data_IF_398955340845
#
_entry.id   IF_398955340845
#
_cell.length_a   1.000
_cell.length_b   1.000
_cell.length_c   1.000
_cell.angle_alpha   90.00
_cell.angle_beta   90.00
_cell.angle_gamma   90.00
#
_symmetry.space_group_name_H-M   'P 1'
#
loop_
_entity.id
_entity.type
_entity.pdbx_description
1 polymer ?
#
# COMPACT_ATOMS: atom_id res chain seq x y z
N UNK A 1 -21.10 -17.67 -13.70
CA UNK A 1 -21.81 -16.59 -12.06
C UNK A 1 -21.95 -15.44 -12.98
N UNK A 2 -21.73 -15.21 -14.03
CA UNK A 2 -22.45 -14.09 -14.86
C UNK A 2 -20.86 -13.19 -14.50
N UNK A 3 -19.58 -13.22 -13.94
CA UNK A 3 -18.32 -12.96 -13.86
C UNK A 3 -17.60 -13.17 -15.16
N UNK A 4 -16.50 -12.24 -15.18
CA UNK A 4 -15.18 -12.10 -16.22
C UNK A 4 -14.28 -12.52 -15.29
N UNK A 5 -13.34 -13.74 -15.64
CA UNK A 5 -12.04 -14.09 -14.98
C UNK A 5 -11.00 -13.70 -15.96
N UNK A 6 -10.12 -12.54 -16.05
CA UNK A 6 -9.10 -12.29 -16.70
C UNK A 6 -8.07 -11.64 -16.05
N UNK A 7 -7.07 -11.36 -16.37
CA UNK A 7 -5.90 -10.26 -16.29
C UNK A 7 -6.84 -9.05 -16.51
N UNK A 8 -6.49 -7.98 -15.53
CA UNK A 8 -7.21 -6.95 -15.55
C UNK A 8 -8.22 -6.77 -15.92
N UNK A 9 -9.41 -7.86 -15.62
CA UNK A 9 -10.90 -7.28 -15.73
C UNK A 9 -11.32 -6.40 -14.72
N UNK A 10 -10.94 -6.53 -13.49
CA UNK A 10 -11.27 -5.66 -12.43
C UNK A 10 -10.26 -4.50 -12.38
N UNK A 11 -9.19 -4.87 -12.54
CA UNK A 11 -7.58 -3.65 -12.75
C UNK A 11 -7.05 -3.88 -13.40
N UNK A 12 -7.28 -2.54 -14.40
CA UNK A 12 -8.28 -1.82 -14.50
C UNK A 12 -8.87 -1.54 -15.79
N UNK A 13 -9.08 -2.51 -16.97
CA UNK A 13 -10.00 -2.50 -18.00
C UNK A 13 -11.87 -2.37 -17.58
N UNK A 14 -11.74 -2.96 -16.88
CA UNK A 14 -13.61 -2.91 -16.27
C UNK A 14 -13.87 -1.53 -16.39
N UNK A 15 -12.89 -0.91 -15.56
CA UNK A 15 -13.07 0.55 -15.05
C UNK A 15 -12.93 1.47 -16.16
N UNK A 16 -11.56 1.13 -17.31
CA UNK A 16 -11.61 2.19 -18.44
C UNK A 16 -13.03 1.73 -19.33
N UNK A 17 -13.42 1.27 -19.76
CA UNK A 17 -14.30 0.49 -20.06
C UNK A 17 -15.65 1.35 -19.50
N UNK A 18 -15.94 1.35 -18.58
CA UNK A 18 -17.10 2.27 -17.95
C UNK A 18 -17.18 3.84 -18.30
N UNK A 19 -16.01 4.38 -18.11
CA UNK A 19 -15.52 5.36 -18.87
C UNK A 19 -15.63 5.98 -20.32
N UNK A 20 -15.57 4.46 -21.03
CA UNK A 20 -15.72 4.95 -22.59
C UNK A 20 -17.22 4.72 -23.23
N UNK A 21 -17.73 3.90 -21.99
CA UNK A 21 -18.94 3.50 -22.25
C UNK A 21 -19.91 5.14 -21.76
N UNK A 22 -19.75 5.40 -20.76
CA UNK A 22 -20.19 6.83 -20.40
C UNK A 22 -20.57 7.54 -21.11
N UNK A 23 -18.41 8.28 -21.76
CA UNK A 23 -18.84 9.31 -22.79
C UNK A 23 -19.57 8.46 -23.68
N UNK A 24 -19.44 7.60 -24.38
CA UNK A 24 -20.48 7.13 -25.40
C UNK A 24 -22.00 8.07 -25.41
N UNK A 25 -22.04 7.07 -24.01
CA UNK A 25 -23.75 7.08 -23.65
C UNK A 25 -23.84 9.30 -24.01
N UNK A 26 -23.36 9.51 -22.91
CA UNK A 26 -23.50 11.36 -23.03
C UNK A 26 -23.23 11.67 -24.00
N UNK A 27 -22.61 11.29 -25.47
CA UNK A 27 -22.85 11.75 -26.86
C UNK A 27 -23.81 11.38 -27.03
N UNK A 28 -24.92 10.33 -27.08
CA UNK A 28 -25.39 9.88 -28.06
C UNK A 28 -26.90 10.47 -27.49
N UNK A 29 -27.16 10.82 -26.56
CA UNK A 29 -27.94 11.44 -25.59
C UNK A 29 -27.82 12.98 -25.46
N UNK A 30 -26.44 13.44 -25.86
CA UNK A 30 -26.73 14.83 -26.14
C UNK A 30 -26.38 15.80 -25.01
N UNK A 31 -25.92 15.18 -23.73
CA UNK A 31 -25.74 15.29 -22.54
C UNK A 31 -24.06 15.75 -22.45
N UNK A 32 -23.30 15.89 -23.24
CA UNK A 32 -21.89 16.37 -23.32
C UNK A 32 -21.68 17.97 -23.91
N UNK A 33 -21.32 18.49 -22.47
CA UNK A 33 -21.09 20.05 -22.97
C UNK A 33 -19.82 20.00 -22.40
N UNK A 34 -18.61 19.39 -22.59
CA UNK A 34 -17.85 20.03 -22.46
C UNK A 34 -16.61 18.94 -23.25
N UNK A 35 -15.23 19.56 -22.89
CA UNK A 35 -14.16 18.97 -23.86
C UNK A 35 -13.67 17.71 -23.42
N UNK A 36 -13.69 16.62 -24.03
CA UNK A 36 -13.01 15.35 -22.99
C UNK A 36 -11.94 14.32 -23.67
N UNK A 37 -10.72 14.68 -23.24
CA UNK A 37 -9.61 13.81 -23.64
C UNK A 37 -9.08 12.36 -22.70
N UNK A 38 -9.08 11.40 -23.59
CA UNK A 38 -8.73 10.26 -22.94
C UNK A 38 -7.26 9.91 -22.61
N UNK A 39 -6.46 9.51 -21.59
CA UNK A 39 -4.99 9.15 -21.60
C UNK A 39 -5.51 7.33 -21.10
N UNK A 40 -4.75 6.70 -21.78
CA UNK A 40 -4.43 5.43 -21.71
C UNK A 40 -2.99 5.00 -21.58
N UNK A 41 -2.76 4.24 -19.99
CA UNK A 41 -1.52 4.13 -19.66
C UNK A 41 -1.70 2.70 -19.80
N UNK A 42 -0.38 2.41 -20.13
CA UNK A 42 -0.09 0.61 -19.97
C UNK A 42 1.35 0.60 -18.84
N UNK A 43 1.99 1.03 -18.58
CA UNK A 43 2.98 1.04 -17.18
C UNK A 43 2.81 0.77 -16.26
N UNK A 44 1.27 1.25 -15.75
CA UNK A 44 0.60 1.22 -14.17
C UNK A 44 1.72 0.56 -13.26
N UNK A 45 1.42 -1.02 -13.22
CA UNK A 45 1.59 -2.11 -12.63
C UNK A 45 3.47 -2.32 -12.62
N UNK A 46 4.40 -1.05 -13.46
CA UNK A 46 5.51 -1.35 -12.95
C UNK A 46 6.27 0.18 -12.58
N UNK A 47 5.10 1.04 -12.25
CA UNK A 47 5.73 2.20 -11.18
C UNK A 47 5.06 3.40 -12.26
N UNK A 48 4.93 3.17 -13.85
CA UNK A 48 4.74 4.40 -14.71
C UNK A 48 6.43 5.20 -14.89
N UNK A 49 6.86 4.55 -15.52
CA UNK A 49 7.91 5.35 -15.44
C UNK A 49 8.33 6.29 -16.45
N UNK A 50 7.32 6.24 -17.84
CA UNK A 50 7.47 7.09 -18.53
C UNK A 50 6.10 8.44 -18.62
N UNK A 51 5.94 8.02 -17.59
CA UNK A 51 4.51 8.94 -17.36
C UNK A 51 4.58 10.04 -16.77
N UNK A 52 5.58 10.46 -16.22
CA UNK A 52 6.27 11.32 -15.89
C UNK A 52 6.85 12.58 -16.69
N UNK A 53 7.46 12.14 -17.45
CA UNK A 53 8.05 12.83 -18.38
C UNK A 53 7.32 12.96 -19.89
N UNK A 54 6.21 12.26 -20.07
CA UNK A 54 5.26 11.91 -20.85
C UNK A 54 4.03 13.17 -20.69
N UNK A 55 3.66 13.80 -19.18
CA UNK A 55 3.40 14.63 -18.57
C UNK A 55 3.70 16.17 -18.57
N UNK A 56 4.94 16.11 -18.46
CA UNK A 56 5.68 17.11 -18.81
C UNK A 56 5.97 17.89 -20.13
N UNK A 57 6.31 16.48 -20.60
CA UNK A 57 6.48 17.03 -22.64
C UNK A 57 5.20 17.39 -23.30
N UNK A 58 4.32 16.66 -22.97
CA UNK A 58 2.77 16.96 -23.23
C UNK A 58 1.96 18.08 -22.29
N UNK A 59 2.49 18.64 -22.05
CA UNK A 59 1.76 20.13 -20.74
C UNK A 59 0.20 20.68 -20.84
N UNK A 60 0.55 21.17 -22.22
CA UNK A 60 -0.36 21.61 -23.07
C UNK A 60 -1.31 21.07 -24.15
N UNK A 61 -0.97 19.90 -24.25
CA UNK A 61 -2.25 18.83 -24.80
C UNK A 61 -3.03 18.22 -23.62
N UNK A 62 -2.40 18.28 -22.32
CA UNK A 62 -3.04 17.58 -21.39
C UNK A 62 -3.89 18.51 -20.43
N UNK A 63 -3.29 19.94 -20.59
CA UNK A 63 -4.13 20.86 -19.58
C UNK A 63 -5.78 20.91 -20.07
N UNK A 64 -6.57 20.46 -18.31
CA UNK A 64 -7.46 20.74 -18.46
C UNK A 64 -7.96 21.20 -17.10
N UNK A 65 -9.68 20.98 -16.54
CA UNK A 65 -9.83 21.59 -15.26
C UNK A 65 -10.00 20.88 -14.87
N UNK A 66 -10.47 19.66 -15.04
CA UNK A 66 -10.57 18.40 -14.28
C UNK A 66 -10.16 17.26 -14.73
N UNK A 67 -9.52 15.95 -13.41
CA UNK A 67 -9.18 14.96 -14.11
C UNK A 67 -9.54 14.22 -13.23
N UNK A 68 -9.89 13.24 -14.16
CA UNK A 68 -10.71 11.85 -13.51
C UNK A 68 -10.16 10.60 -13.61
N UNK A 69 -9.61 10.12 -12.35
CA UNK A 69 -8.83 9.11 -12.38
C UNK A 69 -9.83 7.91 -12.22
N UNK A 70 -9.89 6.70 -13.00
CA UNK A 70 -10.65 5.64 -13.10
C UNK A 70 -10.22 4.49 -12.08
N UNK A 71 -8.92 4.69 -12.11
CA UNK A 71 -8.30 3.31 -11.26
C UNK A 71 -8.97 3.47 -9.75
N UNK A 72 -9.77 2.81 -9.23
CA UNK A 72 -10.70 2.78 -8.12
C UNK A 72 -12.46 1.80 -8.06
N UNK A 73 -12.54 1.08 -7.02
CA UNK A 73 -13.87 0.06 -6.91
C UNK A 73 -14.60 0.97 -6.35
N UNK A 74 -15.99 0.82 -6.32
CA UNK A 74 -17.21 0.69 -5.62
C UNK A 74 -17.08 0.28 -4.37
N UNK A 75 -17.77 0.51 -3.45
CA UNK A 75 -18.07 -0.02 -2.09
C UNK A 75 -18.42 -1.52 -1.97
N UNK A 76 -19.79 -1.60 -3.07
CA UNK A 76 -20.32 -2.88 -3.52
C UNK A 76 -21.24 -2.75 -4.67
N UNK A 77 -21.22 -3.54 -5.43
CA UNK A 77 -22.63 -3.67 -6.42
C UNK A 77 -23.96 -3.24 -6.17
N UNK A 78 -24.24 -2.61 -4.93
CA UNK A 78 -25.28 -1.58 -4.97
C UNK A 78 -24.73 -0.42 -4.46
N UNK A 79 -23.70 -0.17 -4.05
CA UNK A 79 -23.23 1.26 -3.71
C UNK A 79 -22.26 1.98 -4.34
N UNK A 80 -22.41 2.61 -5.14
CA UNK A 80 -21.48 3.14 -6.07
C UNK A 80 -20.55 4.26 -5.17
N UNK A 81 -18.96 4.75 -5.49
CA UNK A 81 -18.48 5.69 -4.79
C UNK A 81 -17.46 6.27 -5.94
N UNK A 82 -17.94 7.24 -5.43
CA UNK A 82 -16.23 8.74 -5.93
C UNK A 82 -15.31 8.41 -4.94
N UNK A 83 -14.13 7.59 -4.74
CA UNK A 83 -12.75 7.75 -4.63
C UNK A 83 -12.35 9.74 -4.60
N UNK A 84 -12.34 10.16 -3.36
CA UNK A 84 -11.53 11.42 -3.30
C UNK A 84 -10.26 11.67 -2.83
N UNK A 85 -9.84 10.50 -2.85
CA UNK A 85 -7.86 10.46 -1.85
C UNK A 85 -7.41 9.07 -2.09
N UNK A 86 -6.15 8.89 -2.15
CA UNK A 86 -5.25 7.53 -2.10
C UNK A 86 -4.24 7.44 -1.11
N UNK A 87 -4.01 6.95 -0.48
CA UNK A 87 -3.11 6.34 0.77
C UNK A 87 -1.63 6.47 -0.31
N UNK A 88 -0.68 7.19 0.54
CA UNK A 88 0.67 7.13 0.13
C UNK A 88 1.21 5.43 -0.09
N UNK A 89 2.36 5.16 -0.59
CA UNK A 89 3.28 4.47 -0.26
C UNK A 89 5.00 4.57 0.24
N UNK A 90 6.02 3.54 0.94
CA UNK A 90 7.12 3.45 0.76
C UNK A 90 6.94 1.98 0.87
N UNK A 91 8.23 1.88 -0.39
CA UNK A 91 8.58 0.46 -0.05
C UNK A 91 9.69 -0.59 0.21
N UNK A 92 10.13 -0.97 0.30
CA UNK A 92 11.76 -1.52 0.70
C UNK A 92 12.01 -3.20 0.61
N UNK A 93 12.93 -3.31 0.74
CA UNK A 93 13.80 -4.73 0.53
C UNK A 93 14.94 -4.48 1.53
N UNK A 94 14.63 -5.47 2.74
CA UNK A 94 15.79 -5.94 3.78
C UNK A 94 16.17 -6.96 3.94
N UNK A 95 17.90 -6.76 3.78
CA UNK A 95 18.65 -8.01 3.73
C UNK A 95 19.47 -7.68 5.50
N UNK A 96 19.25 -9.03 5.80
CA UNK A 96 19.80 -9.21 7.27
C UNK A 96 21.20 -10.41 6.98
N UNK A 97 22.65 -9.88 6.74
CA UNK A 97 23.68 -11.07 6.61
C UNK A 97 24.26 -11.08 7.96
N UNK A 98 24.19 -12.51 8.16
CA UNK A 98 25.17 -12.76 10.04
C UNK A 98 26.34 -13.72 9.06
N UNK A 99 26.31 -14.93 8.77
CA UNK A 99 28.05 -15.54 9.07
C UNK A 99 28.38 -15.46 7.61
N UNK A 100 29.70 -15.84 7.51
CA UNK A 100 29.90 -15.74 6.14
C UNK A 100 29.37 -16.81 5.14
N UNK A 101 28.88 -18.04 5.85
CA UNK A 101 27.80 -18.97 4.57
C UNK A 101 27.13 -19.62 6.20
N UNK A 102 26.32 -20.15 5.22
CA UNK A 102 25.67 -21.38 6.13
C UNK A 102 26.18 -22.28 6.81
N UNK A 103 25.47 -22.10 8.04
CA UNK A 103 26.06 -23.38 9.32
C UNK A 103 25.42 -24.24 9.72
N UNK A 104 26.13 -25.22 10.19
CA UNK A 104 24.92 -26.50 10.90
C UNK A 104 24.58 -25.94 12.39
N UNK A 105 23.25 -25.74 12.73
CA UNK A 105 22.93 -25.08 13.72
C UNK A 105 23.05 -25.76 14.90
N UNK A 106 23.15 -27.30 14.96
CA UNK A 106 24.15 -28.20 16.21
C UNK A 106 24.95 -28.25 16.60
N UNK A 107 26.05 -26.83 15.64
CA UNK A 107 27.60 -26.74 16.01
C UNK A 107 27.44 -25.39 16.76
N UNK A 108 26.49 -24.37 15.62
CA UNK A 108 26.42 -22.78 16.14
C UNK A 108 25.49 -22.50 16.58
N UNK A 109 24.21 -23.22 16.61
CA UNK A 109 23.22 -22.40 17.45
C UNK A 109 23.49 -21.91 18.64
N UNK A 110 23.00 -20.85 19.55
CA UNK A 110 23.19 -20.43 20.75
C UNK A 110 24.34 -19.52 20.55
N UNK A 111 25.31 -19.56 19.42
CA UNK A 111 26.87 -18.60 19.72
C UNK A 111 26.83 -18.07 18.35
N UNK A 112 26.46 -18.06 17.34
CA UNK A 112 26.22 -17.42 16.40
C UNK A 112 24.61 -16.64 16.07
N UNK A 113 24.50 -15.43 15.47
CA UNK A 113 23.00 -14.78 15.56
C UNK A 113 22.71 -15.80 14.48
N UNK A 114 21.56 -16.15 14.25
CA UNK A 114 20.41 -16.82 12.85
C UNK A 114 20.03 -15.33 12.43
N UNK A 115 20.32 -14.72 10.81
CA UNK A 115 19.67 -13.93 10.57
C UNK A 115 18.25 -13.65 10.59
N UNK A 116 17.95 -15.10 10.11
CA UNK A 116 16.14 -14.75 10.13
C UNK A 116 14.98 -14.80 11.51
N UNK A 117 15.74 -15.04 12.71
CA UNK A 117 15.50 -14.84 14.30
C UNK A 117 15.63 -13.47 14.78
N UNK A 118 16.62 -12.54 13.92
CA UNK A 118 17.36 -11.33 13.56
C UNK A 118 16.01 -10.73 13.17
N UNK A 119 15.73 -10.95 11.76
CA UNK A 119 14.81 -10.31 10.84
C UNK A 119 13.62 -10.19 11.63
N UNK A 120 12.99 -11.43 12.04
CA UNK A 120 11.67 -11.82 12.42
C UNK A 120 11.51 -10.74 13.46
N UNK A 121 12.55 -10.36 14.58
CA UNK A 121 12.48 -9.70 15.74
C UNK A 121 12.10 -8.37 15.49
N UNK A 122 13.02 -7.34 14.29
CA UNK A 122 13.09 -6.43 14.16
C UNK A 122 11.58 -5.87 13.56
N UNK A 123 10.96 -7.31 12.34
CA UNK A 123 9.88 -6.67 11.72
C UNK A 123 8.69 -6.73 12.69
N UNK A 124 8.90 -8.04 13.85
CA UNK A 124 7.64 -7.94 14.86
C UNK A 124 7.82 -6.69 15.84
N UNK A 125 8.80 -6.49 15.97
CA UNK A 125 9.20 -4.67 16.76
C UNK A 125 8.30 -3.31 16.05
N UNK A 126 8.08 -3.52 15.05
CA UNK A 126 7.62 -2.64 13.59
C UNK A 126 6.32 -1.94 14.59
N UNK A 127 5.61 -2.67 14.78
CA UNK A 127 3.95 -2.43 15.22
C UNK A 127 3.68 -2.86 16.46
N UNK A 128 3.23 -2.24 17.61
CA UNK A 128 2.80 -2.51 19.03
C UNK A 128 1.54 -3.59 18.90
N UNK A 129 1.35 -3.97 20.57
CA UNK A 129 -0.04 -4.87 20.47
C UNK A 129 -1.58 -4.18 20.00
N UNK A 130 -1.34 -3.00 20.17
CA UNK A 130 -2.15 -1.91 19.52
C UNK A 130 -2.75 -2.23 17.90
N UNK A 131 -1.58 -2.40 17.58
CA UNK A 131 -1.44 -2.36 15.65
C UNK A 131 -1.06 -1.29 15.61
N UNK A 132 -0.56 0.06 16.23
CA UNK A 132 0.15 1.20 15.91
C UNK A 132 1.82 1.05 15.80
N UNK A 133 2.25 1.23 14.45
CA UNK A 133 3.62 1.53 14.39
C UNK A 133 4.62 2.31 15.33
N UNK A 134 5.66 1.62 16.22
CA UNK A 134 6.37 2.54 17.00
C UNK A 134 7.55 2.86 16.71
N UNK A 135 8.01 3.16 14.71
CA UNK A 135 9.09 3.86 14.41
C UNK A 135 9.09 5.56 15.18
N UNK A 136 9.89 5.81 15.37
CA UNK A 136 9.41 7.74 16.09
C UNK A 136 9.11 8.51 15.12
N UNK A 137 8.47 9.50 15.52
CA UNK A 137 8.33 10.46 14.78
C UNK A 137 7.46 10.28 13.37
N UNK A 138 7.33 8.84 13.38
CA UNK A 138 6.42 8.27 12.37
C UNK A 138 5.08 9.18 11.60
N UNK A 139 4.00 9.35 13.23
CA UNK A 139 3.06 9.52 13.20
C UNK A 139 2.94 11.26 13.31
N UNK A 140 3.98 12.33 13.10
CA UNK A 140 4.18 13.71 13.69
C UNK A 140 3.80 14.30 12.44
N UNK A 141 3.73 13.68 11.19
CA UNK A 141 2.59 14.19 10.09
C UNK A 141 1.41 13.86 9.49
N UNK A 142 1.34 12.61 11.28
CA UNK A 142 -0.10 12.23 10.34
C UNK A 142 -1.55 12.67 11.01
N UNK A 143 -2.37 13.11 10.17
CA UNK A 143 -3.55 14.15 10.93
C UNK A 143 -4.29 13.33 11.52
N UNK A 144 -4.91 13.41 12.76
CA UNK A 144 -6.49 12.52 13.36
C UNK A 144 -7.35 12.71 12.41
N UNK A 145 -8.32 11.56 12.58
CA UNK A 145 -9.59 11.72 11.76
C UNK A 145 -10.59 12.68 12.80
N UNK A 146 -11.06 13.82 12.20
CA UNK A 146 -11.82 14.95 12.35
C UNK A 146 -13.09 13.77 12.96
N UNK A 147 -13.95 14.55 14.03
CA UNK A 147 -15.16 13.97 14.55
C UNK A 147 -16.30 13.99 13.19
N UNK A 148 -15.75 15.00 12.30
CA UNK A 148 -16.68 15.12 11.15
C UNK A 148 -16.44 14.62 10.01
N UNK A 149 -15.30 13.97 10.02
CA UNK A 149 -15.07 12.64 9.00
C UNK A 149 -15.74 11.10 9.45
N UNK A 150 -15.32 11.09 11.15
CA UNK A 150 -15.79 9.92 11.49
C UNK A 150 -17.16 9.98 11.09
N UNK A 151 -17.62 10.23 11.34
CA UNK A 151 -19.52 10.42 10.73
C UNK A 151 -19.55 10.25 9.72
N UNK A 152 -18.93 10.83 8.72
CA UNK A 152 -19.34 10.43 6.80
C UNK A 152 -18.65 9.28 6.91
N UNK A 153 -17.61 8.99 7.62
CA UNK A 153 -16.99 7.51 7.07
C UNK A 153 -18.09 6.30 7.91
N UNK A 154 -18.79 6.90 8.72
CA UNK A 154 -19.68 5.61 9.80
C UNK A 154 -21.10 6.07 8.74
N UNK A 155 -21.20 6.75 7.85
CA UNK A 155 -22.42 6.49 6.80
C UNK A 155 -22.40 5.78 5.67
N UNK A 156 -21.13 5.25 5.60
CA UNK A 156 -20.72 4.20 4.19
C UNK A 156 -21.43 2.74 4.64
N UNK A 157 -22.17 2.47 3.94
CA UNK A 157 -22.30 1.14 4.29
C UNK A 157 -21.13 0.04 4.22
N UNK A 158 -21.83 -0.04 5.48
CA UNK A 158 -20.55 -1.29 5.89
C UNK A 158 -20.88 -2.53 6.77
N UNK A 159 -20.69 -4.14 6.12
CA UNK A 159 -21.07 -4.99 7.45
C UNK A 159 -19.83 -5.77 7.53
N UNK A 160 -19.61 -5.70 8.67
CA UNK A 160 -18.27 -6.25 9.34
C UNK A 160 -18.17 -7.79 9.15
N UNK A 161 -19.99 -8.33 9.84
CA UNK A 161 -19.63 -9.78 9.55
C UNK A 161 -19.32 -10.47 8.05
N UNK A 162 -20.26 -9.53 6.81
CA UNK A 162 -19.95 -10.13 5.56
C UNK A 162 -18.74 -9.79 5.26
N UNK A 163 -18.04 -8.57 5.66
CA UNK A 163 -16.21 -8.38 5.31
C UNK A 163 -15.54 -9.65 5.52
N UNK A 164 -15.77 -9.75 6.99
CA UNK A 164 -14.91 -11.20 7.00
C UNK A 164 -15.44 -12.27 6.28
N UNK A 165 -16.35 -12.64 6.25
CA UNK A 165 -17.06 -14.17 5.67
C UNK A 165 -16.69 -13.62 4.13
N UNK A 166 -15.98 -12.73 3.46
CA UNK A 166 -16.02 -12.18 2.27
C UNK A 166 -14.67 -12.70 2.12
N UNK A 167 -13.47 -12.41 3.10
CA UNK A 167 -11.92 -12.30 3.14
C UNK A 167 -12.24 -14.07 3.86
N UNK A 168 -12.59 -14.94 4.11
CA UNK A 168 -12.56 -15.86 5.15
C UNK A 168 -11.39 -15.98 6.25
N UNK A 169 -11.88 -14.59 7.34
CA UNK A 169 -11.52 -14.33 8.47
C UNK A 169 -12.44 -14.11 9.62
N UNK A 170 -11.84 -14.74 10.89
CA UNK A 170 -12.80 -14.50 12.37
C UNK A 170 -12.75 -13.42 12.51
N UNK A 171 -11.81 -12.75 12.51
CA UNK A 171 -11.42 -11.03 13.26
C UNK A 171 -10.58 -10.49 12.48
N UNK A 172 -11.15 -8.79 12.50
CA UNK A 172 -10.20 -8.07 12.06
C UNK A 172 -9.00 -7.73 12.71
N UNK A 173 -8.17 -6.95 12.23
CA UNK A 173 -6.61 -6.60 13.34
C UNK A 173 -6.29 -5.20 12.63
N UNK A 174 -5.76 -3.70 13.20
CA UNK A 174 -5.56 -2.98 12.74
C UNK A 174 -5.47 -2.23 14.27
N UNK A 175 -5.06 -0.88 13.68
CA UNK A 175 -4.94 0.41 14.48
C UNK A 175 -5.86 0.68 15.78
N UNK A 176 -6.00 0.35 16.74
CA UNK A 176 -7.06 0.25 17.84
C UNK A 176 -7.64 1.94 18.32
N UNK A 177 -8.75 2.01 18.30
CA UNK A 177 -9.50 3.00 18.23
C UNK A 177 -10.05 3.76 16.71
N UNK A 178 -9.92 3.33 15.70
CA UNK A 178 -10.10 2.92 14.68
C UNK A 178 -11.11 1.96 14.13
N UNK A 179 -12.41 2.65 13.01
CA UNK A 179 -12.99 1.25 12.27
C UNK A 179 -12.46 0.31 11.33
N UNK A 180 -12.82 -0.36 10.68
CA UNK A 180 -12.06 -0.94 9.17
C UNK A 180 -11.88 0.14 8.25
N UNK A 181 -13.30 0.54 7.74
CA UNK A 181 -13.04 1.99 7.00
C UNK A 181 -11.94 3.03 7.32
N UNK A 182 -11.79 3.05 8.36
CA UNK A 182 -10.44 3.61 8.90
C UNK A 182 -9.64 3.87 8.65
N UNK A 183 -9.51 2.58 9.31
CA UNK A 183 -7.70 1.79 8.81
C UNK A 183 -7.67 1.87 7.42
N UNK A 184 -8.33 1.65 6.48
CA UNK A 184 -8.17 1.21 5.18
C UNK A 184 -8.03 2.32 3.95
N UNK A 185 -8.44 4.06 5.07
CA UNK A 185 -8.25 4.89 4.36
C UNK A 185 -7.63 6.04 4.79
N UNK A 186 -7.62 6.90 6.22
CA UNK A 186 -6.89 7.68 7.66
C UNK A 186 -5.99 7.40 7.81
N UNK A 187 -5.59 5.78 8.17
CA UNK A 187 -4.31 5.69 9.25
C UNK A 187 -3.57 4.85 8.25
N UNK A 188 -2.16 4.95 8.09
CA UNK A 188 -0.91 4.17 7.80
C UNK A 188 -1.20 3.03 8.36
N UNK A 189 -0.25 2.23 7.27
CA UNK A 189 -0.48 0.85 7.79
C UNK A 189 1.25 -0.07 7.33
N UNK A 190 1.79 -0.84 8.16
CA UNK A 190 2.63 -1.55 7.87
C UNK A 190 2.93 -2.91 7.11
N UNK A 191 3.43 -3.31 6.46
CA UNK A 191 2.76 -4.95 5.94
C UNK A 191 4.11 -5.62 5.54
N UNK A 192 4.41 -6.38 6.08
CA UNK A 192 5.64 -7.37 5.38
C UNK A 192 4.82 -8.59 4.58
N UNK A 193 5.50 -8.02 3.07
CA UNK A 193 4.78 -8.48 1.93
C UNK A 193 5.35 -9.51 1.17
N UNK A 194 6.47 -9.89 1.38
CA UNK A 194 7.35 -10.87 1.56
C UNK A 194 8.52 -11.14 2.54
N UNK A 195 8.81 -12.49 3.17
CA UNK A 195 9.56 -12.88 4.16
C UNK A 195 10.56 -14.41 3.59
N UNK A 196 11.92 -14.17 3.32
CA UNK A 196 12.32 -15.98 3.51
C UNK A 196 14.02 -16.15 3.80
N UNK A 197 14.33 -17.10 3.66
CA UNK A 197 15.47 -17.30 4.17
C UNK A 197 15.74 -18.80 4.63
N UNK A 198 17.09 -19.08 4.45
CA UNK A 198 17.36 -20.57 5.42
C UNK A 198 16.52 -21.56 4.24
N UNK A 199 16.27 -23.02 5.04
CA UNK A 199 15.97 -24.41 3.91
C UNK A 199 14.61 -23.79 3.54
N UNK A 200 13.94 -24.48 2.36
CA UNK A 200 12.81 -24.37 1.98
C UNK A 200 12.07 -25.58 1.44
N UNK A 201 13.05 -26.23 1.08
CA UNK A 201 12.69 -27.88 0.03
C UNK A 201 12.10 -29.13 1.11
N UNK A 202 12.42 -30.04 0.44
CA UNK A 202 11.37 -30.90 1.29
C UNK A 202 11.99 -31.69 2.00
N UNK A 203 11.65 -32.21 3.46
CA UNK A 203 12.45 -32.52 4.44
C UNK A 203 12.76 -32.01 5.52
N UNK A 204 13.85 -32.06 6.50
CA UNK A 204 14.14 -31.25 6.86
C UNK A 204 16.20 -30.86 7.03
N UNK A 205 16.42 -29.93 7.43
CA UNK A 205 17.77 -28.91 7.54
C UNK A 205 18.29 -28.30 8.49
N UNK A 206 19.17 -28.75 9.29
CA UNK A 206 19.34 -28.39 10.88
C UNK A 206 20.96 -27.02 10.25
N UNK A 207 19.99 -25.86 9.54
CA UNK A 207 21.11 -24.63 8.79
C UNK A 207 20.53 -23.50 9.71
N UNK A 208 21.80 -23.01 10.27
CA UNK A 208 21.64 -21.44 10.86
C UNK A 208 22.00 -20.52 9.36
N UNK A 209 21.15 -20.06 8.77
CA UNK A 209 21.53 -19.72 7.37
C UNK A 209 22.20 -18.25 7.18
N UNK A 210 23.09 -18.15 6.44
CA UNK A 210 24.13 -16.60 6.34
C UNK A 210 23.02 -15.06 6.09
N UNK A 211 21.93 -15.19 5.62
CA UNK A 211 21.07 -14.10 5.02
C UNK A 211 19.74 -14.81 5.21
N UNK A 212 18.56 -13.70 5.45
CA UNK A 212 17.43 -13.39 5.82
C UNK A 212 16.82 -12.16 5.17
N UNK A 213 15.77 -12.05 4.54
CA UNK A 213 15.20 -11.20 3.66
C UNK A 213 13.64 -10.49 3.51
N UNK A 214 13.37 -9.71 3.40
CA UNK A 214 12.09 -9.78 3.60
C UNK A 214 11.67 -8.27 2.94
N UNK A 215 10.67 -8.35 2.10
CA UNK A 215 9.73 -7.11 1.44
C UNK A 215 8.67 -6.41 2.55
N UNK A 216 8.87 -5.25 2.40
CA UNK A 216 8.19 -4.41 3.43
C UNK A 216 7.58 -3.51 2.54
N UNK A 217 6.27 -3.09 3.08
CA UNK A 217 5.47 -1.62 2.39
C UNK A 217 4.94 -1.11 3.53
N UNK A 218 4.57 0.18 3.38
CA UNK A 218 3.55 1.13 4.49
C UNK A 218 3.28 1.62 3.64
N UNK A 219 1.24 2.03 3.91
CA UNK A 219 0.87 2.75 3.03
C UNK A 219 1.00 3.80 4.37
N UNK A 220 0.74 4.94 3.16
CA UNK A 220 0.86 6.45 4.24
C UNK A 220 -0.48 7.39 3.88
N UNK A 221 -0.49 8.38 4.76
CA UNK A 221 -1.88 9.15 4.66
C UNK A 221 -1.40 10.60 4.02
N UNK A 222 -1.98 11.33 3.65
CA UNK A 222 -1.73 12.48 3.05
C UNK A 222 -0.93 13.49 4.13
N UNK A 223 -0.01 14.11 3.87
CA UNK A 223 1.11 15.04 4.65
C UNK A 223 2.37 13.80 5.27
N UNK A 224 2.02 13.07 5.20
CA UNK A 224 3.42 12.12 5.08
C UNK A 224 4.33 12.03 3.91
N UNK A 225 5.72 12.79 3.87
CA UNK A 225 6.07 12.69 2.36
C UNK A 225 7.34 11.33 2.69
N UNK A 226 6.79 10.28 1.43
CA UNK A 226 7.17 9.02 1.38
C UNK A 226 8.70 8.81 1.07
N UNK A 227 9.80 10.18 1.11
CA UNK A 227 11.13 9.97 1.09
C UNK A 227 11.69 10.03 1.92
N UNK A 228 10.93 11.05 3.06
CA UNK A 228 11.25 11.32 4.70
C UNK A 228 10.67 10.16 5.03
N UNK A 229 9.75 9.60 4.93
CA UNK A 229 9.85 8.00 5.60
C UNK A 229 10.61 7.24 5.23
N UNK A 230 11.12 6.65 4.15
CA UNK A 230 12.03 5.92 3.82
C UNK A 230 13.26 6.16 4.22
N UNK A 231 13.36 7.68 4.28
CA UNK A 231 15.32 7.52 5.29
C UNK A 231 14.84 7.42 6.85
N UNK A 232 13.87 7.96 7.58
CA UNK A 232 13.83 7.47 8.76
C UNK A 232 13.65 5.69 8.66
N UNK A 233 12.86 5.51 8.40
CA UNK A 233 12.48 3.91 8.67
C UNK A 233 14.06 3.21 8.32
N UNK A 234 15.19 3.48 6.86
CA UNK A 234 16.26 3.31 6.94
C UNK A 234 16.96 3.21 8.24
N UNK A 235 17.02 5.03 9.31
CA UNK A 235 17.84 5.37 10.32
C UNK A 235 17.17 4.62 11.76
N UNK A 236 16.03 4.37 11.32
CA UNK A 236 15.51 3.36 12.57
C UNK A 236 16.10 2.13 12.71
N UNK A 237 15.95 1.17 11.18
CA UNK A 237 16.39 0.01 11.00
C UNK A 237 17.83 -0.21 11.77
N UNK A 238 18.87 0.59 10.90
CA UNK A 238 20.14 1.09 11.23
C UNK A 238 20.33 0.85 12.54
N UNK A 239 19.40 2.03 13.63
CA UNK A 239 19.93 2.17 15.20
C UNK A 239 19.15 1.01 15.92
N UNK A 240 18.00 0.32 15.38
CA UNK A 240 18.50 -1.06 16.37
C UNK A 240 18.76 -2.12 15.70
N UNK A 241 19.39 -2.11 14.77
CA UNK A 241 20.03 -3.57 14.26
C UNK A 241 20.98 -4.18 15.47
N UNK A 242 20.97 -5.62 15.90
CA UNK A 242 22.37 -5.58 16.86
C UNK A 242 23.68 -5.95 16.17
N UNK A 243 24.72 -5.59 17.20
CA UNK A 243 26.13 -5.20 16.16
C UNK A 243 26.42 -6.72 15.55
N UNK A 244 25.67 -8.10 15.98
CA UNK A 244 26.38 -9.60 15.80
C UNK A 244 25.77 -9.34 14.20
N UNK A 245 25.37 -9.07 13.51
CA UNK A 245 24.36 -9.12 12.32
C UNK A 245 24.59 -7.81 11.24
N UNK A 246 24.16 -7.71 9.95
CA UNK A 246 24.50 -6.51 9.33
C UNK A 246 22.96 -6.43 8.58
N UNK A 247 22.32 -5.39 8.69
CA UNK A 247 21.31 -4.95 8.07
C UNK A 247 21.31 -3.94 7.06
N UNK A 248 21.11 -3.92 5.83
CA UNK A 248 21.08 -3.30 4.61
C UNK A 248 19.45 -3.24 4.13
N UNK A 249 18.80 -2.09 4.18
CA UNK A 249 17.57 -1.56 3.65
C UNK A 249 17.93 -0.94 2.36
N UNK A 250 16.94 -1.18 1.16
CA UNK A 250 17.30 -1.02 -0.11
C UNK A 250 15.60 -0.22 -0.10
N UNK A 251 15.43 0.79 -0.55
CA UNK A 251 14.50 1.74 -1.25
C UNK A 251 14.16 1.16 -2.56
N UNK A 252 12.76 0.78 -2.58
CA UNK A 252 12.40 0.72 -3.95
C UNK A 252 11.39 1.80 -4.46
N UNK A 253 10.28 1.52 -4.53
CA UNK A 253 9.15 2.56 -5.40
C UNK A 253 8.50 3.01 -4.37
N UNK A 254 7.79 4.42 -4.23
CA UNK A 254 7.25 5.16 -3.28
C UNK A 254 6.28 6.22 -3.90
N UNK A 255 5.02 6.38 -3.53
CA UNK A 255 4.36 7.60 -3.93
C UNK A 255 3.82 8.29 -2.81
N UNK A 256 3.72 9.97 -3.11
CA UNK A 256 2.96 10.48 -2.35
C UNK A 256 1.20 10.47 -2.14
N UNK A 257 0.77 10.31 -0.70
CA UNK A 257 -0.75 10.32 -0.37
C UNK A 257 -1.65 11.68 -0.98
N UNK A 258 -2.61 11.83 -1.88
CA UNK A 258 -3.56 12.92 -2.19
C UNK A 258 -4.85 12.49 -1.63
N UNK A 259 -5.41 13.79 -1.34
CA UNK A 259 -6.94 14.24 -1.31
C UNK A 259 -7.11 15.38 -1.82
N UNK A 260 -8.41 14.59 -2.44
CA UNK A 260 -9.14 16.24 -3.58
C UNK A 260 -9.94 16.70 -2.25
N UNK A 261 -10.39 18.08 -2.38
CA UNK A 261 -11.33 18.87 -1.53
C UNK A 261 -12.48 18.27 -2.03
N UNK A 262 -13.41 17.87 -0.89
CA UNK A 262 -14.79 17.00 -1.72
C UNK A 262 -15.72 18.67 -1.61
N UNK A 263 -15.44 19.85 -1.74
CA UNK A 263 -16.29 20.83 -2.14
C UNK A 263 -16.02 21.42 -3.33
N UNK A 264 -15.22 20.90 -4.52
CA UNK A 264 -14.95 21.34 -5.63
C UNK A 264 -16.47 21.14 -6.61
N UNK A 265 -16.67 22.32 -7.42
CA UNK A 265 -17.85 21.77 -7.99
C UNK A 265 -17.82 20.42 -9.63
N UNK A 266 -16.83 19.78 -9.27
CA UNK A 266 -16.86 18.51 -9.86
C UNK A 266 -17.26 17.64 -9.10
N UNK A 267 -17.76 17.27 -8.10
CA UNK A 267 -18.25 17.19 -7.03
C UNK A 267 -20.07 17.20 -7.16
N UNK A 268 -20.18 17.87 -7.37
CA UNK A 268 -21.45 18.34 -6.86
C UNK A 268 -22.53 18.51 -8.20
#
# INVERSE_FOLDING_TARGET
DGRIWARGADDDKGQGMIQVKGFETAIKEGLLQCNVKFIFEGEEEIGSPSLEDFCREHKELLKADVILVSDTSMVSAETPSLTTGLRGLAYWEIEVTGPNRDLHSGHFGGAVANPINVLCKLMADITDVDGRITIPVFYDDVEDVSPAEREMIAQIPFDEEKYKKAIGVDALFGEKGYSTLERNSCRPSFDICGIWGGYTGEGSKTVLPSKAYAKVSTRLVPHQDHAKISQMFEEYIARVTPPYVKVKVTPSHGGQGYVCPIDLPAYQ
#
